data_IF_060654041262
#
_entry.id   IF_060654041262
#
_cell.length_a   1.000
_cell.length_b   1.000
_cell.length_c   1.000
_cell.angle_alpha   90.00
_cell.angle_beta   90.00
_cell.angle_gamma   90.00
#
_symmetry.space_group_name_H-M   'P 1'
#
loop_
_entity.id
_entity.type
_entity.pdbx_description
1 polymer ?
#
# COMPACT_ATOMS: atom_id res chain seq x y z
N UNK A 1 35.12 -19.43 44.39
CA UNK A 1 34.04 -20.08 43.54
C UNK A 1 32.87 -19.32 43.42
N UNK A 2 31.97 -19.32 41.95
CA UNK A 2 31.98 -20.18 41.37
C UNK A 2 32.93 -20.09 39.76
N UNK A 3 32.57 -21.12 39.04
CA UNK A 3 33.14 -21.01 37.57
C UNK A 3 31.93 -20.57 36.91
N UNK A 4 32.22 -19.78 35.73
CA UNK A 4 31.39 -20.50 34.42
C UNK A 4 31.97 -20.62 33.22
N UNK A 5 32.34 -21.46 32.82
CA UNK A 5 33.16 -22.16 31.52
C UNK A 5 32.76 -21.00 29.97
N UNK A 6 33.71 -21.04 29.32
CA UNK A 6 33.26 -20.63 27.92
C UNK A 6 34.04 -21.79 26.86
N UNK A 7 32.88 -21.98 26.00
CA UNK A 7 32.46 -23.05 25.48
C UNK A 7 33.19 -21.90 23.81
N UNK A 8 34.22 -22.83 23.17
CA UNK A 8 34.49 -22.36 21.66
C UNK A 8 33.75 -22.66 21.11
N UNK A 9 33.11 -22.85 19.77
CA UNK A 9 32.45 -23.26 18.77
C UNK A 9 33.50 -23.42 17.04
N UNK A 10 33.57 -24.55 16.65
CA UNK A 10 35.08 -25.06 15.96
C UNK A 10 34.20 -24.24 14.42
N UNK A 11 35.22 -23.81 13.30
CA UNK A 11 35.01 -23.42 12.21
C UNK A 11 35.42 -24.65 11.52
N UNK A 12 34.37 -25.49 10.61
CA UNK A 12 34.75 -26.23 9.51
C UNK A 12 34.37 -25.83 8.33
N UNK A 13 35.62 -25.51 7.23
CA UNK A 13 35.45 -25.78 5.86
C UNK A 13 34.88 -26.21 5.26
N UNK A 14 33.89 -26.30 4.20
CA UNK A 14 33.47 -27.21 3.34
C UNK A 14 33.66 -26.13 1.68
N UNK A 15 34.50 -26.71 1.12
CA UNK A 15 34.71 -26.33 -0.78
C UNK A 15 34.31 -27.85 -1.20
N UNK A 16 33.40 -27.70 -2.18
CA UNK A 16 33.30 -26.75 -3.59
C UNK A 16 32.80 -27.33 -4.90
N UNK A 17 31.23 -26.24 -5.22
CA UNK A 17 31.21 -26.69 -6.78
C UNK A 17 30.11 -25.87 -7.47
N UNK A 18 30.45 -24.85 -8.27
CA UNK A 18 30.01 -24.64 -9.23
C UNK A 18 29.09 -25.86 -10.28
N UNK A 19 27.83 -25.49 -10.53
CA UNK A 19 27.51 -25.59 -11.91
C UNK A 19 26.13 -25.13 -12.29
N UNK A 20 25.21 -24.33 -12.50
CA UNK A 20 24.54 -24.42 -13.60
C UNK A 20 23.08 -24.98 -13.83
N UNK A 21 22.00 -23.81 -13.69
CA UNK A 21 20.41 -23.78 -14.62
C UNK A 21 19.62 -25.28 -14.47
N UNK A 22 18.20 -24.72 -13.66
CA UNK A 22 17.43 -25.44 -14.49
C UNK A 22 16.54 -24.71 -13.44
N UNK A 23 15.27 -23.73 -14.14
CA UNK A 23 14.09 -22.97 -13.37
C UNK A 23 13.04 -24.50 -13.14
N UNK A 24 12.95 -24.49 -11.93
CA UNK A 24 12.34 -25.48 -11.54
C UNK A 24 10.74 -25.31 -11.61
N UNK A 25 10.47 -26.14 -12.77
CA UNK A 25 8.98 -25.96 -13.01
C UNK A 25 8.31 -26.84 -12.20
N UNK A 26 7.37 -26.11 -11.66
CA UNK A 26 6.15 -26.38 -10.52
C UNK A 26 5.80 -27.60 -10.94
N UNK A 27 5.30 -28.98 -10.21
CA UNK A 27 4.84 -29.78 -11.02
C UNK A 27 3.30 -29.99 -11.07
N UNK A 28 2.35 -30.37 -11.78
CA UNK A 28 0.98 -30.44 -11.71
C UNK A 28 0.51 -30.84 -10.61
N UNK A 29 0.74 -31.49 -9.51
CA UNK A 29 0.43 -31.80 -7.93
C UNK A 29 0.64 -31.06 -7.00
N UNK A 30 1.87 -30.27 -7.32
CA UNK A 30 1.92 -28.39 -6.36
C UNK A 30 1.45 -27.65 -6.41
N UNK A 31 0.69 -27.45 -7.89
CA UNK A 31 -0.44 -26.53 -8.36
C UNK A 31 -1.57 -26.49 -7.91
N UNK A 32 -2.46 -28.18 -7.69
CA UNK A 32 -3.40 -28.83 -7.47
C UNK A 32 -3.42 -28.84 -6.06
N UNK A 33 -2.27 -28.30 -4.97
CA UNK A 33 -2.31 -29.02 -3.66
C UNK A 33 -2.67 -27.38 -3.03
N UNK A 34 -1.99 -26.13 -4.41
CA UNK A 34 -1.98 -25.03 -3.74
C UNK A 34 -3.12 -24.29 -4.24
N UNK A 35 -3.82 -25.31 -5.10
CA UNK A 35 -5.16 -24.64 -5.57
C UNK A 35 -6.55 -24.96 -4.68
N UNK A 36 -6.19 -26.46 -3.64
CA UNK A 36 -6.81 -26.92 -2.57
C UNK A 36 -7.05 -26.21 -1.41
N UNK A 37 -5.46 -25.48 -1.20
CA UNK A 37 -5.39 -24.72 -0.17
C UNK A 37 -5.97 -23.51 -0.26
N UNK A 38 -6.15 -23.10 -0.97
CA UNK A 38 -6.91 -21.56 -1.75
C UNK A 38 -8.19 -22.07 -1.95
N UNK A 39 -9.11 -22.85 -1.93
CA UNK A 39 -10.62 -23.28 -1.77
C UNK A 39 -10.77 -23.40 -0.06
N UNK A 40 -9.90 -24.17 0.60
CA UNK A 40 -10.23 -24.23 1.46
C UNK A 40 -9.89 -23.42 2.44
N UNK A 41 -9.40 -22.25 2.35
CA UNK A 41 -9.09 -20.97 2.62
C UNK A 41 -10.69 -19.75 2.45
N UNK A 42 -10.94 -20.07 1.49
CA UNK A 42 -12.21 -19.40 0.75
C UNK A 42 -13.75 -19.94 0.88
N UNK A 43 -13.57 -21.35 1.30
CA UNK A 43 -14.74 -21.82 2.27
C UNK A 43 -14.90 -21.49 3.81
N UNK A 44 -13.28 -21.59 4.23
CA UNK A 44 -13.53 -20.42 5.90
C UNK A 44 -14.31 -19.12 5.28
N UNK A 45 -13.75 -18.45 4.98
CA UNK A 45 -14.31 -16.90 4.44
C UNK A 45 -15.54 -17.07 4.14
N UNK A 46 -16.14 -18.03 3.77
CA UNK A 46 -17.50 -18.40 3.06
C UNK A 46 -18.75 -19.25 4.47
N UNK A 47 -18.35 -19.02 5.29
CA UNK A 47 -19.06 -19.97 6.21
C UNK A 47 -19.04 -18.48 7.60
N UNK A 48 -18.46 -17.22 7.57
CA UNK A 48 -18.28 -16.29 8.29
C UNK A 48 -19.19 -15.28 7.45
N UNK A 49 -19.75 -14.83 6.27
CA UNK A 49 -20.53 -13.75 6.03
C UNK A 49 -22.23 -14.40 5.85
N UNK A 50 -22.54 -15.40 6.66
CA UNK A 50 -23.89 -15.44 7.05
C UNK A 50 -24.02 -14.54 7.97
N UNK A 51 -24.96 -13.88 7.88
CA UNK A 51 -25.71 -13.00 8.80
C UNK A 51 -25.45 -12.42 9.83
N UNK A 52 -24.90 -11.64 10.13
CA UNK A 52 -24.88 -10.48 11.35
C UNK A 52 -26.52 -9.79 11.38
N UNK A 53 -27.39 -10.46 11.17
CA UNK A 53 -28.52 -10.46 11.77
C UNK A 53 -28.43 -10.88 13.57
N UNK A 54 -28.44 -9.50 13.73
CA UNK A 54 -27.96 -10.21 15.93
C UNK A 54 -29.65 -9.88 15.58
N UNK A 55 -30.26 -11.46 15.85
CA UNK A 55 -30.78 -11.16 16.66
C UNK A 55 -30.80 -11.51 18.25
N UNK A 56 -31.68 -10.39 18.58
CA UNK A 56 -31.66 -10.10 20.15
C UNK A 56 -32.03 -11.09 21.13
N UNK A 57 -31.45 -12.13 20.95
CA UNK A 57 -31.40 -13.50 22.25
C UNK A 57 -30.56 -13.52 22.71
N UNK A 58 -30.28 -12.15 23.42
CA UNK A 58 -29.42 -11.90 24.95
C UNK A 58 -30.68 -12.24 25.48
N UNK A 59 -30.71 -13.29 25.94
CA UNK A 59 -31.14 -14.00 27.52
C UNK A 59 -31.33 -12.95 28.80
N UNK A 60 -32.50 -12.45 28.77
CA UNK A 60 -33.08 -11.36 29.66
C UNK A 60 -33.28 -12.23 30.99
N UNK A 61 -31.53 -12.17 31.66
CA UNK A 61 -31.04 -12.60 33.33
C UNK A 61 -30.67 -11.59 33.48
N UNK A 62 -30.95 -10.93 34.06
CA UNK A 62 -29.80 -10.02 35.29
C UNK A 62 -28.74 -9.05 34.84
N UNK A 63 -28.96 -8.00 33.63
CA UNK A 63 -28.35 -6.67 33.54
C UNK A 63 -29.19 -5.86 33.87
N UNK A 64 -29.92 -5.24 34.72
CA UNK A 64 -30.45 -4.17 35.54
C UNK A 64 -29.45 -3.10 35.03
N UNK A 65 -29.15 -2.60 34.08
CA UNK A 65 -28.37 -1.31 33.91
C UNK A 65 -29.57 -0.01 33.37
N UNK A 66 -29.88 0.22 34.55
CA UNK A 66 -31.18 1.15 34.70
C UNK A 66 -30.44 2.61 34.00
N UNK A 67 -30.81 2.80 32.94
CA UNK A 67 -30.81 4.83 32.35
C UNK A 67 -29.58 4.45 30.95
N UNK A 68 -29.36 3.17 30.64
CA UNK A 68 -28.52 3.74 29.31
C UNK A 68 -30.07 3.80 28.31
N UNK A 69 -30.20 4.95 27.17
CA UNK A 69 -30.74 5.09 26.21
C UNK A 69 -29.89 4.57 24.52
N UNK A 70 -30.06 4.00 24.18
CA UNK A 70 -29.09 3.27 23.13
C UNK A 70 -30.06 4.20 21.87
N UNK A 71 -29.19 5.18 21.21
CA UNK A 71 -29.56 5.68 19.98
C UNK A 71 -29.21 5.65 19.40
N UNK A 72 -29.81 4.71 17.79
CA UNK A 72 -29.28 4.10 16.83
C UNK A 72 -27.79 4.73 15.96
N UNK A 73 -27.29 4.03 15.45
CA UNK A 73 -26.41 4.37 14.60
C UNK A 73 -26.47 4.21 13.22
N UNK A 74 -26.31 5.67 12.64
CA UNK A 74 -25.67 5.60 11.04
C UNK A 74 -24.41 5.68 10.31
N UNK A 75 -24.38 4.24 10.24
CA UNK A 75 -22.52 3.49 9.92
C UNK A 75 -23.06 3.63 8.38
N UNK A 76 -21.43 4.29 7.87
CA UNK A 76 -20.99 4.62 6.75
C UNK A 76 -19.13 4.41 6.63
N UNK A 77 -19.14 3.63 5.29
CA UNK A 77 -17.91 3.07 5.41
C UNK A 77 -17.27 4.14 4.10
N UNK A 78 -15.54 4.41 4.85
CA UNK A 78 -15.05 5.16 3.76
C UNK A 78 -13.82 4.87 3.30
N UNK A 79 -13.31 4.37 1.97
CA UNK A 79 -12.09 4.28 1.72
C UNK A 79 -11.95 4.59 -0.10
N UNK A 80 -10.76 4.20 -0.19
CA UNK A 80 -10.25 5.17 -1.63
C UNK A 80 -11.13 4.38 -3.11
N UNK A 81 -11.62 3.58 -2.91
CA UNK A 81 -12.18 2.74 -4.38
C UNK A 81 -13.67 2.87 -3.89
N UNK A 82 -14.17 3.72 -3.00
CA UNK A 82 -15.58 3.99 -2.83
C UNK A 82 -16.31 4.49 -3.72
N UNK A 83 -17.28 4.71 -4.67
CA UNK A 83 -17.21 5.35 -5.32
C UNK A 83 -17.70 6.99 -5.13
N UNK A 84 -17.85 8.04 -5.76
CA UNK A 84 -17.86 9.07 -5.83
C UNK A 84 -19.57 9.74 -5.25
N UNK A 85 -19.54 9.39 -5.43
CA UNK A 85 -21.66 9.20 -4.83
C UNK A 85 -21.88 8.85 -3.24
N UNK A 86 -20.99 7.48 -3.07
CA UNK A 86 -20.91 7.13 -1.48
C UNK A 86 -20.10 7.65 -0.85
N UNK A 87 -19.14 8.15 -1.36
CA UNK A 87 -18.19 8.97 -0.48
C UNK A 87 -19.10 10.08 -0.51
N UNK A 88 -19.26 11.17 -1.06
CA UNK A 88 -20.20 11.78 -0.58
C UNK A 88 -21.78 11.82 0.80
N UNK A 89 -22.20 10.97 0.71
CA UNK A 89 -22.92 10.42 2.02
C UNK A 89 -22.41 10.78 2.98
N UNK A 90 -21.31 10.55 3.52
CA UNK A 90 -20.46 11.08 4.54
C UNK A 90 -20.39 12.63 5.11
N UNK A 91 -20.71 13.37 3.69
CA UNK A 91 -20.78 14.94 4.60
C UNK A 91 -22.05 15.19 4.57
N UNK A 92 -22.71 14.56 4.00
CA UNK A 92 -24.52 14.57 4.23
C UNK A 92 -25.29 14.58 5.98
N UNK A 93 -26.22 15.17 6.40
CA UNK A 93 -26.65 15.45 7.58
C UNK A 93 -27.16 13.89 7.90
N UNK A 94 -26.65 12.75 9.09
CA UNK A 94 -27.27 11.36 9.36
C UNK A 94 -28.61 11.74 9.71
N UNK A 95 -30.16 10.74 9.70
CA UNK A 95 -31.14 10.74 9.70
C UNK A 95 -31.44 11.28 11.08
N UNK A 96 -32.46 11.91 11.35
CA UNK A 96 -33.14 12.47 12.43
C UNK A 96 -32.82 11.14 13.56
N UNK A 97 -32.53 11.34 15.07
CA UNK A 97 -32.35 10.38 16.09
C UNK A 97 -31.06 9.41 15.49
N UNK A 98 -30.15 9.68 14.86
CA UNK A 98 -29.10 8.80 14.85
C UNK A 98 -28.17 9.74 14.95
N UNK A 99 -27.10 8.59 15.37
CA UNK A 99 -25.30 9.17 15.67
C UNK A 99 -24.62 8.27 14.21
N UNK A 100 -24.01 9.22 13.74
CA UNK A 100 -23.55 9.37 12.46
C UNK A 100 -22.49 8.27 13.05
N UNK A 101 -21.53 7.27 12.29
CA UNK A 101 -20.53 6.12 12.64
C UNK A 101 -19.92 6.54 11.59
N UNK A 102 -18.46 6.08 11.03
CA UNK A 102 -17.49 6.35 10.11
C UNK A 102 -16.71 5.33 10.37
N UNK A 103 -16.86 4.12 9.26
CA UNK A 103 -15.76 3.42 9.39
C UNK A 103 -14.62 3.37 8.34
N UNK A 104 -13.67 4.02 8.28
CA UNK A 104 -12.55 4.77 8.23
C UNK A 104 -11.43 4.08 7.61
N UNK A 105 -10.51 3.96 6.44
CA UNK A 105 -8.84 3.46 6.40
C UNK A 105 -8.14 4.80 6.61
N UNK A 106 -7.21 4.89 6.12
CA UNK A 106 -6.23 6.03 6.57
C UNK A 106 -6.60 6.94 5.53
N UNK A 107 -7.55 7.31 4.61
CA UNK A 107 -8.08 8.13 3.96
C UNK A 107 -8.80 9.44 4.52
N UNK A 108 -9.30 9.42 5.95
CA UNK A 108 -9.68 10.17 6.90
C UNK A 108 -8.29 10.61 7.36
N UNK A 109 -7.48 10.63 7.64
CA UNK A 109 -6.49 10.65 8.11
C UNK A 109 -5.66 12.18 7.76
N UNK A 110 -5.76 12.07 6.26
CA UNK A 110 -5.40 13.21 5.22
C UNK A 110 -6.16 13.78 4.77
N UNK A 111 -6.76 13.15 3.73
CA UNK A 111 -7.71 13.60 2.51
C UNK A 111 -9.07 14.03 2.64
N UNK A 112 -9.88 13.67 3.80
CA UNK A 112 -11.37 14.32 3.47
C UNK A 112 -11.75 15.19 5.40
N UNK A 113 -12.13 15.79 5.39
CA UNK A 113 -12.69 16.38 6.55
C UNK A 113 -14.38 15.71 6.75
N UNK A 114 -14.51 15.38 7.80
CA UNK A 114 -16.13 14.94 8.00
C UNK A 114 -15.92 15.77 9.11
N UNK A 115 -17.03 17.28 9.11
CA UNK A 115 -17.58 17.48 9.72
C UNK A 115 -18.64 16.54 11.53
N UNK A 116 -18.20 17.42 12.47
CA UNK A 116 -18.76 17.03 13.93
C UNK A 116 -18.15 15.53 14.57
N UNK A 117 -16.96 15.74 13.83
CA UNK A 117 -16.60 14.15 14.44
C UNK A 117 -16.21 14.35 15.69
N UNK A 118 -16.56 13.88 16.79
CA UNK A 118 -15.77 13.79 18.29
C UNK A 118 -15.38 12.57 19.13
N UNK A 119 -15.12 11.78 18.17
CA UNK A 119 -15.09 10.51 18.51
C UNK A 119 -14.01 9.63 17.57
N UNK A 120 -12.78 9.58 17.85
CA UNK A 120 -11.65 8.42 17.18
C UNK A 120 -11.56 7.56 17.95
N UNK A 121 -11.90 6.15 16.92
CA UNK A 121 -11.70 4.73 17.95
C UNK A 121 -10.30 4.51 16.57
N UNK A 122 -9.05 4.37 17.18
CA UNK A 122 -7.65 4.31 16.12
C UNK A 122 -7.20 2.73 16.80
N UNK A 123 -6.98 1.91 15.68
CA UNK A 123 -6.75 0.59 15.93
C UNK A 123 -5.19 0.46 15.50
N UNK A 124 -4.55 1.93 15.30
CA UNK A 124 -2.61 2.28 15.52
C UNK A 124 -2.45 0.88 14.48
N UNK A 125 -2.81 0.56 13.28
CA UNK A 125 -2.59 -0.12 12.29
C UNK A 125 -3.05 0.48 10.98
N UNK A 126 -1.76 0.32 9.80
CA UNK A 126 -2.41 1.08 8.36
C UNK A 126 -1.98 -0.21 7.68
N UNK A 127 -2.71 -0.48 6.31
CA UNK A 127 -1.96 -1.47 5.50
C UNK A 127 -1.07 -0.24 4.65
N UNK A 128 0.06 -0.57 3.78
CA UNK A 128 1.15 -0.01 3.73
C UNK A 128 1.23 -1.14 2.48
N UNK A 129 1.57 -0.01 1.10
CA UNK A 129 2.32 -0.88 0.19
C UNK A 129 3.56 -1.24 0.32
N UNK A 130 4.38 -2.08 0.01
CA UNK A 130 6.12 -2.46 0.66
C UNK A 130 6.28 -2.80 -0.42
N UNK A 131 7.73 -2.27 -0.90
CA UNK A 131 8.13 -2.57 -2.14
C UNK A 131 9.61 -3.51 -1.63
N UNK A 132 9.65 -4.55 -2.27
CA UNK A 132 10.77 -5.59 -2.02
C UNK A 132 11.66 -5.15 -3.27
N UNK A 133 12.98 -4.92 -2.64
CA UNK A 133 14.01 -4.04 -3.97
C UNK A 133 14.50 -5.58 -4.25
N UNK A 134 14.48 -6.41 -3.88
CA UNK A 134 15.00 -7.73 -4.34
C UNK A 134 14.37 -8.42 -5.51
N UNK A 135 13.64 -8.34 -5.16
CA UNK A 135 12.24 -9.49 -5.85
C UNK A 135 11.82 -8.31 -7.01
N UNK A 136 11.74 -6.88 -7.05
CA UNK A 136 10.90 -5.89 -7.78
C UNK A 136 9.81 -5.77 -7.39
N UNK A 137 8.74 -6.82 -6.67
CA UNK A 137 7.60 -7.31 -5.93
C UNK A 137 6.65 -6.23 -5.04
N UNK A 138 5.87 -5.47 -5.22
CA UNK A 138 5.27 -5.28 -4.29
C UNK A 138 3.93 -5.35 -3.19
N UNK A 139 4.09 -5.70 -2.30
CA UNK A 139 3.04 -6.28 -1.52
C UNK A 139 1.88 -5.30 -0.44
N UNK A 140 0.96 -5.94 -0.37
CA UNK A 140 0.72 -5.17 0.88
C UNK A 140 0.90 -6.04 2.34
N UNK A 141 1.18 -5.06 3.12
CA UNK A 141 1.53 -5.60 4.60
C UNK A 141 0.53 -4.58 5.83
N UNK A 142 0.03 -5.47 6.42
CA UNK A 142 -0.76 -4.35 7.66
C UNK A 142 0.77 -4.09 8.92
N UNK A 143 1.02 -3.04 8.76
CA UNK A 143 1.80 -2.88 9.90
C UNK A 143 1.51 -1.17 11.23
N UNK A 144 2.06 -0.95 11.91
CA UNK A 144 1.84 0.19 12.53
C UNK A 144 2.17 1.28 12.29
N UNK A 145 0.96 2.22 12.56
CA UNK A 145 0.94 3.08 11.82
C UNK A 145 2.60 3.89 12.96
N UNK A 146 2.69 5.77 12.10
CA UNK A 146 3.59 6.10 13.09
C UNK A 146 3.33 7.32 14.10
N UNK A 147 3.63 7.22 15.22
CA UNK A 147 3.56 8.45 16.03
C UNK A 147 2.56 9.93 15.83
N UNK A 148 3.44 10.10 14.29
CA UNK A 148 2.64 11.33 13.87
C UNK A 148 1.81 10.99 12.91
N UNK A 149 1.00 10.57 12.32
CA UNK A 149 0.03 9.22 11.87
C UNK A 149 -1.07 9.40 12.97
N UNK A 150 -0.83 8.63 13.75
CA UNK A 150 -1.72 8.62 14.79
C UNK A 150 -2.52 9.93 15.54
N UNK A 151 -1.40 10.92 15.84
CA UNK A 151 -1.34 12.17 16.53
C UNK A 151 -2.57 12.69 15.76
N UNK A 152 -2.03 12.77 14.26
CA UNK A 152 -3.35 13.66 12.70
C UNK A 152 -4.43 12.94 12.74
N UNK A 153 -4.72 12.03 13.80
CA UNK A 153 -6.15 11.22 13.71
C UNK A 153 -6.63 11.24 14.63
N UNK A 154 -6.10 11.56 15.63
CA UNK A 154 -6.46 11.82 16.92
C UNK A 154 -6.90 13.57 17.01
N UNK A 155 -6.36 14.31 15.92
CA UNK A 155 -6.54 15.89 15.82
C UNK A 155 -7.76 16.21 14.74
N UNK A 156 -8.05 14.74 14.11
CA UNK A 156 -9.44 14.46 13.63
C UNK A 156 -10.73 14.92 14.41
N UNK A 157 -10.77 14.59 15.61
CA UNK A 157 -12.07 14.55 16.62
C UNK A 157 -12.31 16.02 17.50
N UNK A 158 -11.15 16.85 16.91
CA UNK A 158 -10.63 17.83 18.00
C UNK A 158 -10.78 19.20 16.69
N UNK A 159 -11.63 19.20 15.74
CA UNK A 159 -11.58 20.15 15.04
C UNK A 159 -12.86 21.27 15.39
N UNK A 160 -13.89 21.34 15.52
CA UNK A 160 -14.92 21.76 16.03
C UNK A 160 -15.40 22.06 17.50
N UNK A 161 -15.23 20.84 18.22
CA UNK A 161 -15.49 20.77 19.47
C UNK A 161 -14.26 19.77 20.54
N UNK A 162 -14.23 19.69 21.71
CA UNK A 162 -13.36 18.84 22.65
C UNK A 162 -13.55 17.53 22.06
N UNK A 163 -12.76 16.41 21.86
CA UNK A 163 -13.22 15.22 21.26
C UNK A 163 -12.38 14.43 22.61
N UNK A 164 -12.49 13.07 21.70
CA UNK A 164 -11.93 12.08 22.65
C UNK A 164 -11.47 10.88 21.69
N UNK A 165 -9.99 10.50 21.33
CA UNK A 165 -9.59 9.60 21.09
C UNK A 165 -9.38 8.22 21.94
N UNK A 166 -9.73 7.45 21.57
CA UNK A 166 -9.78 5.90 22.13
C UNK A 166 -8.54 5.12 21.20
N UNK A 167 -7.49 4.76 21.97
CA UNK A 167 -6.93 4.13 21.11
C UNK A 167 -6.88 2.36 21.20
N UNK A 168 -6.90 1.78 20.70
CA UNK A 168 -7.04 -0.10 21.07
C UNK A 168 -5.29 -0.50 21.10
N UNK A 169 -4.55 0.21 21.57
CA UNK A 169 -3.42 -0.25 21.46
C UNK A 169 -2.32 0.50 22.78
N UNK A 170 -1.78 0.07 23.38
CA UNK A 170 -1.54 0.29 24.66
C UNK A 170 0.10 1.58 24.48
N UNK A 171 0.01 2.45 25.70
CA UNK A 171 1.36 3.33 25.58
C UNK A 171 2.81 2.54 25.83
N UNK A 172 2.89 1.28 26.24
CA UNK A 172 3.93 0.67 25.34
C UNK A 172 4.45 -0.05 24.66
N UNK A 173 3.13 -0.32 23.62
CA UNK A 173 3.19 -0.59 22.01
C UNK A 173 3.36 1.04 21.37
N UNK A 174 2.64 1.95 21.87
CA UNK A 174 2.96 3.17 21.27
C UNK A 174 4.17 4.03 21.52
N UNK A 175 5.04 3.78 22.38
CA UNK A 175 5.74 4.23 22.80
C UNK A 175 7.64 3.30 22.03
N UNK A 176 7.04 1.62 22.25
CA UNK A 176 8.49 0.87 22.24
C UNK A 176 8.44 0.65 20.27
N UNK A 177 7.37 0.44 19.60
CA UNK A 177 6.83 -0.28 18.39
C UNK A 177 6.06 0.63 17.32
N UNK A 178 6.21 1.78 17.76
CA UNK A 178 5.61 3.00 16.68
C UNK A 178 7.33 3.96 16.47
N UNK A 179 7.21 3.91 14.84
CA UNK A 179 7.76 4.62 14.21
C UNK A 179 7.50 6.13 14.72
N UNK A 180 8.60 7.21 14.87
CA UNK A 180 8.14 8.54 14.97
C UNK A 180 7.68 9.07 13.88
N UNK A 181 7.94 8.73 12.50
CA UNK A 181 7.66 9.27 11.30
C UNK A 181 7.45 8.56 10.39
N UNK A 182 6.33 8.64 9.91
CA UNK A 182 6.29 7.86 8.51
C UNK A 182 7.40 7.77 7.46
N UNK A 183 7.89 6.54 6.89
CA UNK A 183 9.44 7.13 6.07
C UNK A 183 8.66 7.41 4.75
N UNK A 184 9.15 8.62 4.41
CA UNK A 184 9.17 8.99 2.81
C UNK A 184 9.10 8.24 1.71
N UNK A 185 8.21 8.65 0.83
CA UNK A 185 8.14 8.09 -0.21
C UNK A 185 9.24 7.48 -1.46
N UNK A 186 10.34 8.34 -1.07
CA UNK A 186 11.53 8.55 -2.50
C UNK A 186 12.43 7.47 -1.85
N UNK A 187 11.98 6.45 -0.57
CA UNK A 187 12.65 5.29 -0.17
C UNK A 187 11.80 4.47 0.13
N UNK A 188 10.78 4.04 -0.42
CA UNK A 188 9.65 3.27 -0.23
C UNK A 188 9.00 3.19 -1.53
N UNK A 189 9.70 3.45 -2.47
CA UNK A 189 9.16 3.13 -4.13
C UNK A 189 9.95 3.15 -5.04
N UNK A 190 9.99 2.88 -5.97
CA UNK A 190 11.06 2.76 -7.44
C UNK A 190 11.36 3.87 -7.75
N UNK A 191 12.55 4.23 -7.90
CA UNK A 191 12.45 5.66 -8.27
C UNK A 191 12.94 6.17 -9.81
N UNK A 192 12.95 5.20 -11.03
CA UNK A 192 13.39 5.03 -12.16
C UNK A 192 12.75 6.49 -12.85
N UNK A 193 11.31 6.52 -12.80
CA UNK A 193 10.28 7.92 -13.01
C UNK A 193 11.72 9.31 -12.54
N UNK A 194 11.73 9.36 -11.68
CA UNK A 194 12.86 10.26 -10.91
C UNK A 194 14.49 10.57 -11.92
N UNK A 195 14.99 9.46 -11.54
CA UNK A 195 16.06 9.51 -12.21
C UNK A 195 16.34 9.81 -13.43
N UNK A 196 14.90 9.25 -14.67
CA UNK A 196 15.07 9.68 -15.74
C UNK A 196 14.85 11.26 -16.07
N UNK A 197 13.97 11.69 -14.73
CA UNK A 197 13.59 13.26 -14.67
C UNK A 197 15.06 13.79 -14.86
N UNK A 198 15.54 13.47 -13.53
CA UNK A 198 17.25 14.06 -13.43
C UNK A 198 18.33 13.93 -14.28
N UNK A 199 18.61 13.11 -15.25
CA UNK A 199 19.11 12.84 -16.20
C UNK A 199 18.85 13.21 -17.35
N UNK A 200 17.10 14.06 -17.33
CA UNK A 200 17.10 14.77 -18.66
C UNK A 200 17.32 16.40 -18.84
N UNK A 201 17.42 16.42 -16.86
CA UNK A 201 18.19 17.92 -16.94
C UNK A 201 19.14 17.71 -16.45
N UNK A 202 20.27 16.95 -17.33
CA UNK A 202 21.73 16.50 -17.80
C UNK A 202 22.33 16.56 -16.21
N UNK A 203 21.78 16.11 -14.88
CA UNK A 203 22.04 15.76 -13.78
C UNK A 203 22.69 14.39 -13.38
N UNK A 204 24.44 14.27 -14.00
CA UNK A 204 24.76 13.07 -13.90
C UNK A 204 25.08 12.27 -12.99
N UNK A 205 25.10 12.98 -11.34
CA UNK A 205 25.96 11.99 -10.41
C UNK A 205 24.58 12.60 -9.50
N UNK A 206 23.49 11.26 -9.64
CA UNK A 206 22.59 11.68 -8.36
C UNK A 206 23.04 11.56 -7.28
N UNK A 207 23.58 10.74 -6.66
CA UNK A 207 24.72 10.98 -5.80
C UNK A 207 24.86 12.61 -4.82
N UNK A 208 25.25 12.90 -5.84
CA UNK A 208 25.48 14.50 -5.39
C UNK A 208 24.52 15.26 -5.09
N UNK A 209 23.63 14.95 -5.90
CA UNK A 209 21.85 15.09 -5.96
C UNK A 209 21.27 15.92 -4.30
N UNK A 210 21.21 17.55 -4.14
CA UNK A 210 20.56 17.56 -2.72
C UNK A 210 18.73 17.20 -2.65
N UNK A 211 19.03 15.75 -1.78
CA UNK A 211 17.76 15.77 -1.99
C UNK A 211 17.36 16.18 -0.11
N UNK A 212 16.23 16.65 0.25
CA UNK A 212 15.53 16.48 1.44
C UNK A 212 16.15 15.02 1.98
N UNK A 213 15.49 14.47 1.32
CA UNK A 213 16.00 12.83 1.83
C UNK A 213 16.48 11.96 0.48
N UNK A 214 17.42 11.05 0.75
CA UNK A 214 18.42 10.95 -0.37
C UNK A 214 17.77 9.47 -0.39
N UNK A 215 17.19 8.89 -1.71
CA UNK A 215 16.88 7.18 -1.74
C UNK A 215 18.14 6.46 -1.64
N UNK A 216 18.49 5.43 -1.41
CA UNK A 216 19.11 4.68 -1.45
C UNK A 216 20.06 4.39 -2.71
N UNK A 217 20.95 3.77 -2.53
CA UNK A 217 22.28 3.98 -3.84
C UNK A 217 21.46 2.97 -4.62
N UNK A 218 21.46 2.10 -3.67
CA UNK A 218 21.16 0.75 -4.49
C UNK A 218 19.74 0.89 -5.14
N UNK A 219 18.54 1.78 -4.84
CA UNK A 219 17.38 2.05 -5.95
C UNK A 219 18.41 2.84 -7.08
N UNK A 220 18.40 3.40 -6.74
CA UNK A 220 19.33 4.65 -7.88
C UNK A 220 20.00 3.39 -9.02
N UNK A 221 20.93 2.48 -8.76
CA UNK A 221 21.78 2.08 -9.36
C UNK A 221 20.67 0.85 -10.18
N UNK A 222 19.54 0.11 -9.41
CA UNK A 222 17.86 -0.38 -10.01
C UNK A 222 17.63 0.30 -11.05
N UNK A 223 17.09 1.40 -10.99
CA UNK A 223 16.15 2.44 -11.65
C UNK A 223 17.50 2.61 -12.89
N UNK A 224 18.46 2.95 -13.15
CA UNK A 224 19.53 3.29 -13.96
C UNK A 224 19.77 2.00 -14.83
N UNK A 225 20.26 0.60 -14.12
CA UNK A 225 19.99 -0.36 -14.99
C UNK A 225 18.57 -0.53 -15.60
N UNK A 226 17.56 -0.42 -15.10
CA UNK A 226 16.19 -0.42 -16.03
C UNK A 226 16.55 -0.01 -17.22
N UNK A 227 16.92 1.86 -17.20
CA UNK A 227 16.45 2.84 -18.16
C UNK A 227 17.62 2.46 -18.74
N UNK A 228 18.85 1.87 -18.86
CA UNK A 228 19.36 1.17 -19.62
C UNK A 228 18.97 0.30 -21.00
N UNK A 229 18.14 -0.44 -19.74
CA UNK A 229 17.39 -2.10 -20.79
C UNK A 229 16.44 -1.59 -21.44
N UNK A 230 15.78 -0.66 -20.57
CA UNK A 230 14.73 0.34 -22.09
C UNK A 230 15.77 1.40 -23.02
N UNK A 231 16.89 1.08 -23.40
CA UNK A 231 17.53 2.24 -24.07
C UNK A 231 16.94 3.94 -23.67
N UNK A 232 17.03 4.03 -22.56
CA UNK A 232 16.65 5.61 -22.40
C UNK A 232 17.69 6.01 -21.95
N UNK A 233 19.02 5.40 -21.34
CA UNK A 233 20.48 5.49 -21.19
C UNK A 233 21.62 5.24 -21.82
N UNK A 234 22.16 5.79 -22.21
CA UNK A 234 23.29 5.04 -23.04
C UNK A 234 24.35 4.36 -21.86
N UNK A 235 24.15 3.16 -21.76
CA UNK A 235 25.11 2.18 -21.41
C UNK A 235 26.77 2.11 -21.59
N UNK A 236 27.31 2.76 -22.85
CA UNK A 236 28.89 3.12 -23.03
C UNK A 236 29.40 4.10 -22.47
N UNK A 237 28.40 5.33 -22.20
CA UNK A 237 28.37 6.36 -21.11
C UNK A 237 28.84 6.65 -19.80
N UNK A 238 30.06 6.63 -19.54
CA UNK A 238 30.62 6.54 -18.23
C UNK A 238 29.68 7.36 -16.79
N UNK A 239 28.68 8.15 -17.49
CA UNK A 239 27.89 9.37 -16.47
C UNK A 239 26.62 8.34 -17.21
N UNK A 240 26.34 7.77 -17.70
CA UNK A 240 24.64 7.14 -18.09
C UNK A 240 24.10 7.91 -18.88
N UNK A 241 24.30 9.19 -19.71
CA UNK A 241 23.65 10.16 -20.36
C UNK A 241 22.88 9.71 -20.93
N UNK A 242 21.66 10.40 -20.98
CA UNK A 242 19.82 10.29 -21.41
C UNK A 242 20.35 10.03 -23.41
N UNK A 243 19.70 9.08 -23.86
CA UNK A 243 19.53 8.92 -25.40
C UNK A 243 18.61 10.04 -25.75
N UNK A 244 18.15 10.25 -27.07
CA UNK A 244 16.88 10.71 -27.98
C UNK A 244 15.96 10.03 -27.36
N UNK A 245 15.76 8.95 -27.29
CA UNK A 245 14.82 7.33 -27.04
C UNK A 245 14.27 8.13 -25.53
N UNK A 246 15.42 8.19 -24.34
CA UNK A 246 14.89 8.65 -23.25
C UNK A 246 14.66 10.10 -22.89
N UNK A 247 14.58 11.24 -23.63
CA UNK A 247 13.83 12.14 -23.98
C UNK A 247 12.91 12.46 -24.61
N UNK A 248 12.46 11.45 -25.16
CA UNK A 248 11.35 11.22 -25.78
C UNK A 248 10.03 10.83 -25.02
N UNK A 249 10.41 9.70 -24.09
CA UNK A 249 10.16 9.41 -23.01
C UNK A 249 10.00 10.17 -21.65
N UNK A 250 10.81 11.00 -21.21
CA UNK A 250 10.34 11.82 -20.53
C UNK A 250 9.39 12.66 -20.76
N UNK A 251 9.12 13.12 -21.74
CA UNK A 251 8.05 13.86 -22.05
C UNK A 251 6.52 13.62 -21.49
N UNK A 252 6.29 12.16 -21.45
CA UNK A 252 5.09 11.28 -20.47
C UNK A 252 5.49 11.30 -18.89
N UNK A 253 4.17 11.96 -18.42
CA UNK A 253 4.01 11.56 -17.25
C UNK A 253 3.58 10.80 -16.81
N UNK A 254 4.65 9.72 -16.92
CA UNK A 254 4.00 8.03 -16.80
C UNK A 254 5.20 7.01 -16.67
N UNK A 255 4.93 5.98 -16.05
CA UNK A 255 6.32 5.05 -15.70
C UNK A 255 6.89 5.28 -16.87
N UNK A 256 8.29 4.55 -17.05
CA UNK A 256 9.06 4.83 -18.25
C UNK A 256 8.88 3.61 -18.79
N UNK A 257 8.51 2.23 -18.25
CA UNK A 257 7.94 1.27 -19.28
C UNK A 257 6.79 1.69 -20.47
N UNK A 258 5.51 2.27 -19.67
CA UNK A 258 4.66 3.13 -20.41
C UNK A 258 5.00 3.76 -21.76
N UNK A 259 5.74 4.86 -20.97
CA UNK A 259 6.68 5.55 -22.09
C UNK A 259 7.31 5.39 -23.43
N UNK A 260 7.76 4.20 -23.18
CA UNK A 260 8.47 3.39 -24.22
C UNK A 260 7.82 2.94 -25.04
N UNK A 261 6.73 2.19 -24.80
CA UNK A 261 5.48 2.04 -25.24
C UNK A 261 4.70 2.85 -26.23
N UNK A 262 4.58 3.85 -25.88
CA UNK A 262 3.85 5.16 -26.56
C UNK A 262 5.00 5.61 -27.69
N UNK A 263 6.39 5.81 -27.28
CA UNK A 263 7.05 6.01 -28.10
C UNK A 263 7.36 4.81 -29.58
N UNK A 264 7.28 4.19 -28.97
CA UNK A 264 7.39 3.09 -30.32
C UNK A 264 6.14 2.72 -31.25
N UNK A 265 5.00 3.13 -30.27
CA UNK A 265 3.76 2.82 -30.99
C UNK A 265 3.21 4.26 -31.60
N UNK A 266 4.34 5.31 -31.44
CA UNK A 266 3.93 6.30 -32.66
C UNK A 266 4.60 6.23 -34.09
N UNK A 267 5.65 4.75 -34.35
CA UNK A 267 5.95 4.79 -35.33
C UNK A 267 4.88 4.52 -36.42
N UNK A 268 4.00 3.73 -35.64
CA UNK A 268 2.81 2.93 -36.40
C UNK A 268 1.41 3.57 -36.08
N UNK A 269 0.81 4.58 -37.09
CA UNK A 269 -0.12 5.08 -36.31
C UNK A 269 -1.42 4.14 -36.24
N UNK A 270 -1.58 2.81 -36.79
CA UNK A 270 -2.88 2.05 -36.90
C UNK A 270 -3.01 1.53 -35.75
N UNK A 271 -1.49 1.37 -34.81
CA UNK A 271 -1.57 0.68 -33.51
C UNK A 271 -1.87 1.79 -32.59
N UNK A 272 -1.05 2.86 -32.49
CA UNK A 272 -1.07 3.61 -31.20
C UNK A 272 -2.66 4.68 -30.50
N UNK A 273 -3.77 4.20 -31.11
CA UNK A 273 -4.94 4.03 -30.34
C UNK A 273 -5.05 3.00 -29.48
N UNK A 274 -4.65 2.07 -29.92
CA UNK A 274 -4.62 0.51 -28.54
C UNK A 274 -3.81 0.83 -28.10
N UNK A 275 -2.51 1.07 -27.88
CA UNK A 275 -1.51 1.19 -27.23
C UNK A 275 -1.79 2.32 -25.56
N UNK A 276 -2.39 3.02 -26.35
CA UNK A 276 -3.38 4.66 -25.91
C UNK A 276 -4.06 3.89 -24.66
N UNK A 277 -4.99 3.38 -25.42
CA UNK A 277 -5.78 2.87 -24.47
C UNK A 277 -5.68 1.74 -23.82
N UNK A 278 -4.61 0.87 -23.89
CA UNK A 278 -3.47 -0.07 -22.99
C UNK A 278 -2.77 0.83 -21.77
N UNK A 279 -2.11 1.18 -22.18
CA UNK A 279 -1.44 2.17 -20.82
C UNK A 279 -2.55 3.27 -20.47
N UNK A 280 -3.12 3.60 -20.95
CA UNK A 280 -4.27 4.38 -19.84
C UNK A 280 -5.15 3.76 -18.84
N UNK A 281 -5.60 2.05 -19.51
CA UNK A 281 -6.01 1.54 -18.49
C UNK A 281 -5.30 0.91 -17.47
N UNK A 282 -3.81 0.28 -17.80
CA UNK A 282 -2.39 -0.06 -16.77
C UNK A 282 -2.54 0.83 -15.94
N UNK A 283 -2.48 2.16 -16.81
CA UNK A 283 -2.06 3.27 -15.58
C UNK A 283 -3.35 3.13 -14.39
N UNK A 284 -4.14 3.27 -14.33
CA UNK A 284 -5.25 3.30 -12.81
C UNK A 284 -5.30 1.90 -12.01
N UNK A 285 -5.52 1.90 -10.80
CA UNK A 285 -5.07 0.52 -9.61
C UNK A 285 -5.90 -0.40 -10.46
N UNK A 286 -7.43 0.14 -10.75
CA UNK A 286 -8.19 -1.11 -11.25
C UNK A 286 -9.46 -0.65 -11.47
N UNK A 287 -9.69 -0.75 -12.99
CA UNK A 287 -10.78 -0.92 -13.61
C UNK A 287 -11.67 -1.56 -13.66
N UNK A 288 -11.70 -2.79 -13.17
CA UNK A 288 -12.89 -3.76 -12.90
C UNK A 288 -13.19 -4.18 -11.75
N UNK A 289 -14.36 -3.85 -11.43
CA UNK A 289 -14.48 -4.26 -9.82
C UNK A 289 -15.36 -5.26 -9.60
N UNK A 290 -14.53 -6.28 -8.69
CA UNK A 290 -14.89 -7.77 -8.40
C UNK A 290 -16.28 -7.47 -7.98
N UNK A 291 -16.72 -8.33 -8.81
CA UNK A 291 -18.07 -8.35 -8.89
C UNK A 291 -19.00 -9.17 -7.87
N UNK A 292 -18.77 -9.25 -6.72
CA UNK A 292 -19.23 -9.68 -5.67
C UNK A 292 -21.08 -8.94 -5.98
N UNK A 293 -21.56 -9.11 -7.21
CA UNK A 293 -23.28 -8.59 -7.64
C UNK A 293 -24.04 -9.55 -6.30
N UNK A 294 -24.14 -9.32 -5.01
CA UNK A 294 -25.21 -10.82 -4.46
C UNK A 294 -26.00 -10.58 -5.81
N UNK A 295 -26.48 -11.78 -6.12
CA UNK A 295 -27.44 -12.51 -6.62
C UNK A 295 -28.28 -12.49 -5.80
N UNK A 296 -29.26 -11.70 -5.52
CA UNK A 296 -30.27 -11.27 -4.37
C UNK A 296 -31.45 -12.49 -5.30
N UNK A 297 -31.66 -14.00 -4.50
CA UNK A 297 -32.78 -14.22 -4.60
C UNK A 297 -33.78 -13.99 -3.84
#
# INVERSE_FOLDING_TARGET
EPQFKTKKFRKEKRTTNDNRTSLDIIDEEELEHLQSDIDEDEEKEQEQEEECTITSDLDDEDTNVKGISFEPLYVLPIYAILSSEKQARVFEPPPPGTRLCVIATNVAETSITISNVKYIVDCGKVKTKHYDKLTGVSTFRIEWTSKASASQRTGRAGRTAPGHCYRLYSSAIYNDSFAEYTAPEIVRKPVEDLVLQLKTLNIDRLANFPFPTSPDLKAINVAEQLLIQLNALDSKSPTKTITELGRRMSAFPINPRYSKMLVIAQENKDILPYVIALVATLSVNEVLTSGLVKIQK
#
